data_IF_869565060015
#
_entry.id   IF_869565060015
#
_cell.length_a   1.000
_cell.length_b   1.000
_cell.length_c   1.000
_cell.angle_alpha   90.00
_cell.angle_beta   90.00
_cell.angle_gamma   90.00
#
_symmetry.space_group_name_H-M   'P 1'
#
loop_
_entity.id
_entity.type
_entity.pdbx_description
1 polymer ?
#
# COMPACT_ATOMS: atom_id res chain seq x y z
N UNK A 1 -7.18 15.27 7.93
CA UNK A 1 -6.91 14.01 8.47
C UNK A 1 -5.34 13.52 7.96
N UNK A 2 -4.41 13.34 8.53
CA UNK A 2 -2.90 12.30 7.74
C UNK A 2 -3.82 11.21 7.23
N UNK A 3 -3.67 10.67 6.52
CA UNK A 3 -4.20 9.23 5.74
C UNK A 3 -2.81 8.55 5.27
N UNK A 4 -2.71 7.20 5.65
CA UNK A 4 -1.77 6.49 4.88
C UNK A 4 -2.30 5.28 4.37
N UNK A 5 -1.61 4.86 3.49
CA UNK A 5 -2.42 3.68 1.98
C UNK A 5 -1.44 2.85 1.87
N UNK A 6 -1.43 1.65 2.54
CA UNK A 6 -1.04 0.21 2.40
C UNK A 6 -1.18 -0.48 1.25
N UNK A 7 -0.03 -0.15 0.32
CA UNK A 7 -0.73 -0.82 -1.08
C UNK A 7 -1.24 0.69 -2.05
N UNK A 8 -0.29 1.80 -1.86
CA UNK A 8 -0.91 2.73 -2.58
C UNK A 8 -0.26 2.99 -4.47
N UNK A 9 0.57 1.94 -5.18
CA UNK A 9 0.99 2.04 -6.31
C UNK A 9 -0.28 1.16 -6.82
N UNK A 10 -0.88 0.21 -6.35
CA UNK A 10 -2.05 -0.33 -6.46
C UNK A 10 -2.93 0.29 -7.21
N UNK A 11 -4.39 -1.06 -8.01
CA UNK A 11 -5.71 0.01 -8.55
C UNK A 11 -6.68 0.41 -8.05
N UNK A 12 -6.27 0.69 -6.62
CA UNK A 12 -7.62 1.25 -5.64
C UNK A 12 -6.39 2.39 -5.17
N UNK A 13 -5.58 1.95 -4.70
CA UNK A 13 -4.49 2.84 -3.94
C UNK A 13 -3.91 4.03 -4.57
N UNK A 14 -3.79 4.04 -5.65
CA UNK A 14 -3.74 5.64 -6.31
C UNK A 14 -4.86 6.13 -6.40
N UNK A 15 -5.72 6.02 -7.24
CA UNK A 15 -7.05 6.57 -7.55
C UNK A 15 -7.30 7.57 -6.05
N UNK A 16 -7.00 6.24 -4.74
CA UNK A 16 -7.54 6.54 -3.53
C UNK A 16 -7.16 8.01 -3.20
N UNK A 17 -5.58 7.73 -3.16
CA UNK A 17 -4.53 9.25 -2.99
C UNK A 17 -4.47 10.32 -3.75
N UNK A 18 -5.16 10.56 -4.58
CA UNK A 18 -5.66 11.46 -5.71
C UNK A 18 -6.99 11.98 -4.74
N UNK A 19 -7.92 11.34 -4.48
CA UNK A 19 -9.59 11.16 -4.48
C UNK A 19 -9.38 12.19 -2.70
N UNK A 20 -8.61 11.26 -1.77
CA UNK A 20 -8.36 11.79 -0.65
C UNK A 20 -7.38 13.20 -0.57
N UNK A 21 -6.68 13.54 -0.89
CA UNK A 21 -5.91 14.83 -1.53
C UNK A 21 -6.40 16.43 -1.98
N UNK A 22 -7.22 15.78 -3.15
CA UNK A 22 -8.36 16.76 -3.61
C UNK A 22 -9.59 16.87 -2.02
N UNK A 23 -9.70 16.28 -0.95
CA UNK A 23 -10.27 16.65 -0.56
C UNK A 23 -9.90 16.99 0.55
N UNK A 24 -8.45 17.95 0.70
CA UNK A 24 -7.74 18.33 1.54
C UNK A 24 -6.96 17.29 2.42
N UNK A 25 -6.75 15.94 2.74
CA UNK A 25 -6.09 15.44 3.42
C UNK A 25 -4.59 15.21 2.88
N UNK A 26 -4.31 14.88 3.93
CA UNK A 26 -2.43 14.66 3.97
C UNK A 26 -2.64 13.17 3.58
N UNK A 27 -1.66 12.74 2.94
CA UNK A 27 -1.64 11.47 2.26
C UNK A 27 -0.28 11.02 1.81
N UNK A 28 -0.28 9.96 2.43
CA UNK A 28 1.20 8.79 2.61
C UNK A 28 0.82 7.82 2.28
N UNK A 29 1.78 7.03 1.65
CA UNK A 29 1.71 5.78 1.50
C UNK A 29 2.69 4.48 1.16
N UNK A 30 2.55 3.35 1.03
CA UNK A 30 3.78 2.65 0.87
C UNK A 30 3.54 1.08 0.14
N UNK A 31 4.38 0.91 -0.55
CA UNK A 31 4.52 -0.15 -1.72
C UNK A 31 5.65 -0.89 -2.09
N UNK A 32 5.76 -2.15 -2.50
CA UNK A 32 7.19 -2.99 -2.63
C UNK A 32 7.03 -3.09 -4.14
N UNK A 33 6.22 -2.79 -4.96
CA UNK A 33 5.97 -2.85 -6.48
C UNK A 33 5.58 -4.39 -6.71
N UNK A 34 5.62 -5.62 -5.90
CA UNK A 34 4.77 -6.66 -5.74
C UNK A 34 4.29 -7.07 -7.15
N UNK A 35 2.71 -6.12 -6.86
CA UNK A 35 1.98 -6.55 -7.67
C UNK A 35 2.05 -6.21 -9.35
N UNK A 36 3.33 -5.52 -9.43
CA UNK A 36 3.69 -5.03 -10.95
C UNK A 36 4.15 -6.53 -11.88
N UNK A 37 5.54 -6.95 -10.64
CA UNK A 37 5.88 -8.72 -10.71
C UNK A 37 4.73 -9.81 -10.98
N UNK A 38 3.94 -9.55 -10.19
CA UNK A 38 2.68 -10.58 -10.49
C UNK A 38 2.00 -10.82 -11.71
N UNK A 39 1.54 -9.85 -11.99
CA UNK A 39 0.87 -9.84 -13.39
C UNK A 39 1.92 -9.59 -14.81
N UNK A 40 3.10 -9.80 -14.07
CA UNK A 40 3.92 -10.10 -15.42
C UNK A 40 4.10 -11.95 -15.41
N UNK A 41 4.40 -12.31 -14.22
CA UNK A 41 4.33 -13.90 -14.10
C UNK A 41 3.14 -14.57 -14.39
N UNK A 42 2.31 -13.85 -14.16
CA UNK A 42 0.63 -14.62 -14.31
C UNK A 42 0.64 -14.09 -16.33
N UNK A 43 1.89 -14.19 -16.84
CA UNK A 43 1.40 -13.12 -17.89
C UNK A 43 0.07 -12.58 -19.10
N UNK A 44 0.02 -12.04 -17.54
CA UNK A 44 -0.73 -10.42 -17.89
C UNK A 44 -0.16 -9.21 -17.98
N UNK A 45 -0.82 -8.39 -18.60
CA UNK A 45 -0.56 -6.97 -17.98
C UNK A 45 -1.65 -5.76 -17.72
N UNK A 46 -1.25 -5.04 -17.53
CA UNK A 46 -2.03 -3.66 -17.18
C UNK A 46 -2.68 -3.41 -18.99
N UNK A 47 -4.40 -3.49 -18.51
CA UNK A 47 -4.93 -2.31 -20.06
C UNK A 47 -4.31 -1.20 -20.11
N UNK A 48 -3.99 -0.49 -18.93
CA UNK A 48 -3.09 0.46 -19.34
C UNK A 48 -1.80 1.01 -18.85
N UNK A 49 -0.90 1.37 -19.45
CA UNK A 49 0.68 1.23 -18.56
C UNK A 49 0.74 2.10 -17.41
N UNK A 50 1.43 1.22 -16.56
CA UNK A 50 1.55 2.01 -15.15
C UNK A 50 3.03 2.40 -15.10
N UNK A 51 3.01 3.93 -15.31
CA UNK A 51 4.35 4.89 -14.99
C UNK A 51 4.78 4.59 -13.46
N UNK A 52 6.42 5.03 -13.92
CA UNK A 52 6.78 5.26 -12.60
C UNK A 52 6.67 5.43 -11.48
N UNK A 53 6.60 5.66 -10.79
CA UNK A 53 6.46 6.16 -9.30
C UNK A 53 7.07 7.50 -9.43
N UNK A 54 8.39 7.53 -9.43
CA UNK A 54 8.67 9.07 -9.49
C UNK A 54 7.98 10.01 -10.52
N UNK A 55 7.53 9.55 -11.66
CA UNK A 55 6.55 10.17 -12.71
C UNK A 55 5.20 10.73 -12.10
N UNK A 56 5.01 9.79 -11.37
CA UNK A 56 3.29 9.66 -10.63
C UNK A 56 3.42 10.77 -9.69
N UNK A 57 4.32 10.54 -8.94
CA UNK A 57 4.63 11.76 -7.95
C UNK A 57 5.07 13.15 -8.12
N UNK A 58 5.67 13.37 -9.45
CA UNK A 58 6.01 14.56 -10.14
C UNK A 58 4.31 15.01 -10.64
N UNK A 59 3.68 14.08 -11.71
CA UNK A 59 2.48 14.92 -11.77
C UNK A 59 1.27 15.20 -10.61
N UNK A 60 1.43 14.19 -9.79
CA UNK A 60 0.60 14.53 -8.58
C UNK A 60 1.06 15.70 -7.78
N UNK A 61 2.14 15.83 -7.70
CA UNK A 61 2.89 17.33 -7.05
C UNK A 61 2.14 18.75 -8.30
N UNK A 62 2.66 18.44 -9.43
CA UNK A 62 1.96 19.52 -10.69
C UNK A 62 0.18 20.08 -10.67
N UNK A 63 -0.53 18.71 -10.56
CA UNK A 63 -1.71 18.44 -10.49
C UNK A 63 -2.14 19.32 -9.01
N UNK A 64 -1.96 19.28 -7.77
CA UNK A 64 -2.30 18.93 -6.34
C UNK A 64 -1.59 20.49 -5.61
N UNK A 65 -0.14 20.79 -6.21
CA UNK A 65 0.58 21.68 -5.82
C UNK A 65 1.45 20.96 -4.06
N UNK A 66 0.96 19.64 -3.88
CA UNK A 66 1.49 18.79 -2.91
C UNK A 66 2.04 17.54 -3.08
N UNK A 67 2.52 17.31 -2.05
CA UNK A 67 3.67 16.25 -1.76
C UNK A 67 2.93 15.28 -1.57
N UNK A 68 2.77 13.44 -2.37
CA UNK A 68 2.38 12.62 -1.26
C UNK A 68 3.74 12.08 -0.86
N UNK A 69 4.01 11.63 0.26
CA UNK A 69 4.66 10.76 0.91
C UNK A 69 5.23 9.80 0.63
N UNK A 70 5.81 9.22 -0.44
CA UNK A 70 5.63 7.49 -0.62
C UNK A 70 7.04 6.95 0.11
N UNK A 71 6.78 5.89 0.65
CA UNK A 71 7.76 5.04 0.99
C UNK A 71 7.90 3.66 0.48
N UNK A 72 8.61 2.85 0.00
CA UNK A 72 9.25 1.91 -0.52
C UNK A 72 9.49 0.87 0.17
N UNK A 73 8.69 -0.16 0.94
CA UNK A 73 8.99 -1.11 1.54
C UNK A 73 7.82 -2.13 1.56
N UNK A 74 8.33 -2.98 2.54
CA UNK A 74 7.42 -4.49 2.74
C UNK A 74 6.61 -4.66 3.72
N UNK A 75 5.34 -4.56 3.88
CA UNK A 75 4.43 -4.42 5.08
C UNK A 75 4.79 -6.06 6.13
N UNK A 76 5.36 -7.03 5.50
CA UNK A 76 6.26 -8.06 6.18
C UNK A 76 7.45 -8.13 7.13
N UNK A 77 7.94 -6.85 6.87
CA UNK A 77 8.63 -6.01 7.48
C UNK A 77 8.27 -5.25 8.50
N UNK A 78 8.52 -5.84 9.93
CA UNK A 78 7.93 -4.73 11.16
C UNK A 78 8.63 -3.52 10.93
N UNK A 79 9.75 -3.36 10.98
CA UNK A 79 10.94 -2.38 11.67
C UNK A 79 10.18 -1.27 10.76
N UNK A 80 10.18 -1.45 9.18
CA UNK A 80 9.47 -0.69 8.42
C UNK A 80 8.24 0.21 8.57
N UNK A 81 7.55 -0.87 8.61
CA UNK A 81 5.94 -0.33 8.71
C UNK A 81 6.01 0.99 10.41
N UNK A 82 6.78 0.53 11.19
CA UNK A 82 6.73 1.08 12.57
C UNK A 82 7.67 2.69 12.26
N UNK A 83 8.60 2.26 11.43
CA UNK A 83 9.51 3.61 11.24
C UNK A 83 8.73 4.44 10.20
N UNK A 84 7.72 4.14 9.29
CA UNK A 84 6.88 4.66 8.00
C UNK A 84 6.10 5.45 9.27
N UNK A 85 5.53 4.84 10.28
CA UNK A 85 4.03 5.26 11.38
C UNK A 85 4.47 6.32 12.51
N UNK A 86 6.20 6.09 12.50
CA UNK A 86 6.92 7.34 13.59
C UNK A 86 6.70 8.12 12.77
N UNK A 87 7.34 8.20 11.55
CA UNK A 87 7.57 9.51 10.46
C UNK A 87 6.23 10.21 10.27
N UNK A 88 5.32 9.54 9.34
CA UNK A 88 4.31 10.02 9.26
C UNK A 88 3.02 10.09 10.56
N UNK A 89 2.91 9.54 11.80
CA UNK A 89 1.72 10.03 12.64
C UNK A 89 0.33 9.50 11.70
N UNK A 90 -0.62 8.28 11.18
CA UNK A 90 -0.77 8.45 10.48
C UNK A 90 -2.48 8.39 11.77
N UNK A 91 -3.41 8.99 11.33
CA UNK A 91 -4.50 9.36 12.18
C UNK A 91 -6.08 8.15 11.41
N UNK A 92 -5.59 7.64 9.90
CA UNK A 92 -6.34 6.54 9.47
C UNK A 92 -5.08 5.90 8.55
N UNK A 93 -5.75 4.80 8.34
CA UNK A 93 -5.06 3.85 7.78
C UNK A 93 -5.83 3.09 6.36
N UNK A 94 -5.73 2.93 5.22
CA UNK A 94 -6.29 1.95 4.21
C UNK A 94 -5.41 0.93 3.56
N UNK A 95 -5.88 -0.16 4.44
CA UNK A 95 -4.80 -1.26 4.14
C UNK A 95 -5.82 -2.08 2.65
N UNK A 96 -4.55 -1.42 1.60
CA UNK A 96 -4.77 -2.68 0.46
C UNK A 96 -3.69 -3.37 -0.60
N UNK A 97 -2.42 -3.51 0.47
CA UNK A 97 -1.51 -3.91 0.48
C UNK A 97 -1.05 -5.81 0.35
N UNK A 98 -2.35 -6.22 -0.09
CA UNK A 98 -2.53 -7.98 0.23
C UNK A 98 -2.30 -8.22 -1.14
N UNK A 99 -2.42 -9.16 -1.48
CA UNK A 99 -2.31 -9.99 -2.84
C UNK A 99 -3.74 -10.61 -3.05
N UNK A 100 -4.72 -10.37 -4.05
CA UNK A 100 -5.84 -10.47 -3.58
C UNK A 100 -6.48 -12.06 -4.76
N UNK A 101 -5.64 -12.33 -5.49
CA UNK A 101 -5.57 -13.36 -6.94
C UNK A 101 -5.62 -14.88 -6.09
N UNK A 102 -6.75 -15.29 -6.21
CA UNK A 102 -6.93 -16.69 -5.99
C UNK A 102 -6.01 -17.73 -6.86
N UNK A 103 -5.96 -17.25 -8.13
CA UNK A 103 -5.07 -18.17 -9.21
C UNK A 103 -3.75 -18.01 -8.84
N UNK A 104 -3.09 -17.02 -8.38
CA UNK A 104 -2.09 -17.04 -8.27
C UNK A 104 -1.34 -17.62 -6.97
N UNK A 105 -2.45 -17.44 -6.22
CA UNK A 105 -1.85 -18.36 -4.56
C UNK A 105 -2.34 -20.01 -4.79
N UNK A 106 -3.02 -20.34 -6.28
CA UNK A 106 -3.44 -22.06 -6.34
C UNK A 106 -1.72 -22.74 -7.14
N UNK A 107 -1.01 -22.03 -7.94
CA UNK A 107 0.07 -21.81 -8.47
C UNK A 107 0.30 -23.43 -8.09
N UNK A 108 1.84 -23.18 -6.66
CA UNK A 108 1.43 -24.00 -6.42
C UNK A 108 2.09 -23.72 -4.86
N UNK A 109 2.45 -24.48 -3.67
CA UNK A 109 2.58 -24.76 -2.55
C UNK A 109 3.53 -23.28 -2.26
N UNK A 110 4.69 -22.48 -2.89
CA UNK A 110 5.36 -21.55 -2.66
C UNK A 110 4.39 -20.17 -2.80
N UNK A 111 3.81 -20.25 -3.76
CA UNK A 111 2.83 -19.10 -4.01
C UNK A 111 1.71 -19.11 -3.06
N UNK A 112 1.11 -20.18 -2.47
CA UNK A 112 0.47 -20.04 -2.03
C UNK A 112 0.94 -19.76 -0.23
N UNK A 113 2.04 -19.98 0.63
CA UNK A 113 2.46 -19.90 1.52
C UNK A 113 3.26 -18.33 1.44
N UNK A 114 3.83 -18.01 0.49
CA UNK A 114 4.05 -16.66 -0.08
C UNK A 114 2.70 -15.83 0.33
N UNK A 115 1.75 -15.47 -0.72
CA UNK A 115 -0.07 -15.22 -0.20
C UNK A 115 0.48 -15.14 1.18
N UNK A 116 -0.11 -15.87 1.68
CA UNK A 116 -0.32 -15.94 3.53
C UNK A 116 -0.06 -15.49 3.98
N UNK A 117 1.78 -15.43 3.98
CA UNK A 117 2.90 -14.52 4.38
C UNK A 117 2.71 -13.02 4.08
N UNK A 118 2.52 -12.80 3.05
CA UNK A 118 2.46 -11.63 2.72
C UNK A 118 0.75 -10.90 3.76
N UNK A 119 -0.09 -11.62 3.50
CA UNK A 119 -1.53 -11.41 3.93
C UNK A 119 -1.40 -11.10 5.29
N UNK A 120 -1.25 -12.41 5.86
CA UNK A 120 -1.17 -12.65 7.29
C UNK A 120 -0.38 -11.38 8.11
N UNK A 121 0.94 -12.01 7.28
CA UNK A 121 1.76 -11.20 8.55
C UNK A 121 2.17 -9.44 8.74
N UNK A 122 1.70 -9.10 7.03
CA UNK A 122 1.81 -7.80 6.59
C UNK A 122 0.64 -6.93 7.57
N UNK A 123 -0.49 -8.00 7.77
CA UNK A 123 -1.48 -7.08 8.56
C UNK A 123 -1.16 -7.32 10.03
N UNK A 124 -0.22 -8.22 10.28
CA UNK A 124 -0.31 -8.50 11.68
C UNK A 124 0.84 -6.77 12.58
N UNK A 125 1.89 -6.46 11.57
CA UNK A 125 2.65 -5.67 11.41
C UNK A 125 2.58 -4.53 11.50
N UNK A 126 0.72 -4.44 10.52
CA UNK A 126 0.46 -2.93 11.01
C UNK A 126 -0.23 -2.73 11.74
N UNK A 127 -0.85 -3.45 12.65
CA UNK A 127 -1.94 -3.83 13.83
C UNK A 127 -1.17 -3.24 14.82
N UNK A 128 0.17 -4.01 15.20
CA UNK A 128 1.38 -4.00 16.25
C UNK A 128 1.43 -2.50 15.87
N UNK A 129 1.91 -2.23 14.98
CA UNK A 129 2.75 -0.41 14.34
C UNK A 129 1.53 0.33 15.12
N UNK A 130 0.45 -0.13 14.54
CA UNK A 130 -1.01 1.28 15.08
C UNK A 130 -1.16 1.12 16.68
N UNK A 131 -0.73 -0.46 17.43
CA UNK A 131 -1.17 0.00 19.40
C UNK A 131 0.52 0.54 19.68
N UNK A 132 1.66 0.43 19.11
CA UNK A 132 3.07 1.13 19.70
C UNK A 132 3.01 2.05 18.87
N UNK A 133 2.43 3.50 18.35
CA UNK A 133 3.01 4.57 17.58
C UNK A 133 1.79 5.43 17.57
N UNK A 134 0.69 4.81 17.32
CA UNK A 134 -0.73 5.67 16.73
C UNK A 134 -2.02 4.70 17.13
N UNK A 135 -2.51 4.75 18.25
CA UNK A 135 -3.58 4.22 18.62
C UNK A 135 -4.83 4.27 18.99
N UNK A 136 -5.18 5.83 18.37
CA UNK A 136 -5.89 6.16 18.10
C UNK A 136 -6.47 6.60 16.63
N UNK A 137 -5.44 5.50 15.75
CA UNK A 137 -5.72 5.64 14.28
C UNK A 137 -6.63 5.14 14.13
N UNK A 138 -7.40 5.20 13.02
CA UNK A 138 -8.86 4.23 12.60
C UNK A 138 -7.72 3.51 11.29
N UNK A 139 -8.56 2.16 11.59
CA UNK A 139 -8.11 1.70 9.89
C UNK A 139 -9.02 0.55 9.48
N UNK A 140 -8.75 1.16 8.08
CA UNK A 140 -10.27 0.69 7.29
C UNK A 140 -9.41 -0.69 6.24
N UNK A 141 -9.75 -2.01 6.58
CA UNK A 141 -8.93 -3.15 5.64
C UNK A 141 -10.09 -3.03 5.02
N UNK A 142 -9.67 -3.70 3.35
CA UNK A 142 -10.65 -4.63 2.19
C UNK A 142 -9.83 -5.46 2.93
N UNK A 143 -11.15 -6.53 3.30
CA UNK A 143 -11.27 -8.14 3.41
C UNK A 143 -11.54 -9.27 1.75
N UNK A 144 -12.02 -10.38 2.29
CA UNK A 144 -12.78 -11.19 0.97
C UNK A 144 -13.14 -12.06 1.74
#
# INVERSE_FOLDING_TARGET
>A
MRVFIAGVDGYLGWPLSLYLTKRGHEVAGADNYYRRDWVQEMGSQSATPIRKMTERLKAFHETFGKNLQFFKGDFANYDFIENVFNHFKPEAIVHLGEMPSAPYSMIDVNHAVWTQSNNIVGTLNILHAMRDVCTDAHLIKLGT
#
